data_IF_214548828544
#
_entry.id   IF_214548828544
#
_cell.length_a   1.000
_cell.length_b   1.000
_cell.length_c   1.000
_cell.angle_alpha   90.00
_cell.angle_beta   90.00
_cell.angle_gamma   90.00
#
_symmetry.space_group_name_H-M   'P 1'
#
loop_
_entity.id
_entity.type
_entity.pdbx_description
1 polymer ?
#
# COMPACT_ATOMS: atom_id res chain seq x y z
N UNK A 1 3.81 4.91 1.94
CA UNK A 1 2.35 5.32 1.44
C UNK A 1 1.38 5.75 2.19
N UNK A 2 0.97 6.60 1.66
CA UNK A 2 -0.06 7.37 2.49
C UNK A 2 -1.88 6.94 2.19
N UNK A 3 -2.44 6.20 3.03
CA UNK A 3 -3.33 5.68 3.09
C UNK A 3 -4.34 6.16 3.54
N UNK A 4 -5.72 6.88 2.91
CA UNK A 4 -6.85 7.33 3.00
C UNK A 4 -8.25 6.98 3.07
N UNK A 5 -8.59 7.20 4.04
CA UNK A 5 -10.31 6.60 4.73
C UNK A 5 -11.14 6.55 2.97
N UNK A 6 -11.89 5.95 3.31
CA UNK A 6 -13.39 5.50 2.23
C UNK A 6 -13.94 6.78 2.07
N UNK A 7 -14.11 7.97 2.95
CA UNK A 7 -14.54 9.29 2.41
C UNK A 7 -13.37 10.95 3.41
N UNK A 8 -11.83 10.30 2.87
CA UNK A 8 -11.22 11.30 2.64
C UNK A 8 -10.75 12.33 3.78
N UNK A 9 -11.33 11.46 4.97
CA UNK A 9 -11.16 12.47 5.70
C UNK A 9 -9.78 12.48 7.02
N UNK A 10 -9.47 11.04 6.64
CA UNK A 10 -8.54 10.68 7.69
C UNK A 10 -7.02 10.00 6.90
N UNK A 11 -6.30 10.70 6.86
CA UNK A 11 -4.70 10.11 5.64
C UNK A 11 -3.99 10.06 6.82
N UNK A 12 -3.30 8.18 6.92
CA UNK A 12 -2.71 8.00 7.68
C UNK A 12 -1.19 7.39 6.69
N UNK A 13 0.27 7.36 7.32
CA UNK A 13 0.84 6.49 7.13
C UNK A 13 0.84 5.61 7.36
N UNK A 14 0.96 4.51 5.47
CA UNK A 14 1.05 2.86 5.76
C UNK A 14 2.06 1.93 7.03
N UNK A 15 3.07 2.81 6.79
CA UNK A 15 4.39 1.85 7.28
C UNK A 15 4.15 1.98 8.86
N UNK A 16 3.90 3.25 9.56
CA UNK A 16 3.10 3.83 11.10
C UNK A 16 2.01 2.89 11.74
N UNK A 17 1.09 2.54 10.85
CA UNK A 17 0.05 2.14 10.93
C UNK A 17 -0.72 0.99 11.27
N UNK A 18 -0.78 0.04 12.06
CA UNK A 18 -1.62 -1.46 11.86
C UNK A 18 -3.11 -0.91 10.89
N UNK A 19 -3.93 -1.72 10.37
CA UNK A 19 -4.61 -1.89 9.21
C UNK A 19 -5.34 -3.03 9.41
N UNK A 20 -6.54 -3.05 10.05
CA UNK A 20 -7.01 -4.38 9.43
C UNK A 20 -8.33 -4.40 9.48
N UNK A 21 -8.92 -5.29 9.22
CA UNK A 21 -10.89 -6.03 10.03
C UNK A 21 -11.03 -5.59 11.40
N UNK A 22 -12.60 -4.84 11.84
CA UNK A 22 -12.44 -5.24 13.01
C UNK A 22 -12.61 -6.34 13.55
N UNK A 23 -12.74 -6.57 14.45
CA UNK A 23 -13.28 -8.20 15.17
C UNK A 23 -14.47 -8.27 15.32
N UNK A 24 -15.34 -6.89 15.81
CA UNK A 24 -16.63 -7.21 16.41
C UNK A 24 -17.16 -6.91 15.27
N UNK A 25 -16.90 -6.63 14.22
CA UNK A 25 -17.55 -6.21 12.87
C UNK A 25 -16.87 -6.77 11.44
N UNK A 26 -16.41 -7.53 10.72
CA UNK A 26 -16.08 -7.54 9.93
C UNK A 26 -16.21 -6.91 8.25
N UNK A 27 -17.37 -6.10 8.32
CA UNK A 27 -17.55 -5.29 7.39
C UNK A 27 -16.78 -3.98 7.39
N UNK A 28 -16.17 -3.32 8.53
CA UNK A 28 -15.54 -2.55 8.80
C UNK A 28 -13.91 -2.39 8.54
N UNK A 29 -12.98 -1.92 8.09
CA UNK A 29 -11.63 -1.84 8.09
C UNK A 29 -11.00 -0.47 9.60
N UNK A 30 -10.56 -1.08 9.75
CA UNK A 30 -9.86 -0.05 10.94
C UNK A 30 -8.44 0.34 10.90
N UNK A 31 -7.68 1.46 11.12
CA UNK A 31 -6.14 1.81 11.45
C UNK A 31 -5.97 1.66 13.05
N UNK A 32 -4.74 1.86 13.52
CA UNK A 32 -4.22 2.39 14.67
C UNK A 32 -3.14 2.31 14.58
N UNK A 33 -2.09 3.22 15.46
CA UNK A 33 -1.25 3.99 15.22
C UNK A 33 -0.29 2.74 16.57
N UNK A 34 0.56 2.08 15.98
CA UNK A 34 1.48 0.65 16.94
C UNK A 34 2.92 1.11 17.88
N UNK A 35 2.65 2.88 17.74
CA UNK A 35 3.62 3.07 18.43
C UNK A 35 2.99 4.07 19.40
N UNK A 36 2.26 4.36 19.40
CA UNK A 36 0.99 5.14 20.35
C UNK A 36 0.95 4.44 21.26
N UNK A 37 0.78 4.77 22.43
CA UNK A 37 0.10 4.78 23.81
C UNK A 37 -1.49 4.86 24.27
N UNK A 38 -1.81 5.40 22.76
CA UNK A 38 -3.00 5.76 22.43
C UNK A 38 -3.92 4.73 21.78
N UNK A 39 -4.83 3.97 22.45
CA UNK A 39 -5.83 3.33 21.87
C UNK A 39 -7.10 3.64 21.07
N UNK A 40 -6.60 4.92 20.44
CA UNK A 40 -7.10 5.51 19.31
C UNK A 40 -7.27 4.72 17.75
N UNK A 41 -8.56 3.96 18.01
CA UNK A 41 -8.36 3.55 16.84
C UNK A 41 -9.58 4.01 15.51
N UNK A 42 -9.33 4.47 14.20
CA UNK A 42 -9.95 4.99 13.28
C UNK A 42 -10.26 4.24 12.13
N UNK A 43 -11.89 4.30 12.25
CA UNK A 43 -12.62 3.55 10.95
C UNK A 43 -11.70 4.38 9.58
N UNK A 44 -11.75 3.15 8.65
CA UNK A 44 -10.64 3.51 7.43
C UNK A 44 -12.01 3.30 6.39
N UNK A 45 -13.04 2.36 6.18
CA UNK A 45 -14.15 1.93 5.29
C UNK A 45 -14.92 0.95 6.30
N UNK A 46 -16.31 0.86 5.47
CA UNK A 46 -17.20 0.23 5.81
C UNK A 46 -17.67 -0.16 4.95
N UNK A 47 -18.12 -1.59 4.42
CA UNK A 47 -18.75 -2.30 3.45
C UNK A 47 -20.15 -3.24 3.52
N UNK A 48 -20.13 -3.79 2.87
CA UNK A 48 -21.83 -4.71 2.67
C UNK A 48 -21.44 -5.66 3.21
N UNK A 49 -20.10 -6.60 3.00
CA UNK A 49 -19.66 -7.77 3.53
C UNK A 49 -18.61 -8.08 3.41
N UNK A 50 -18.54 -9.08 4.92
CA UNK A 50 -16.94 -9.63 4.77
C UNK A 50 -15.94 -9.67 3.60
N UNK A 51 -16.84 -10.46 2.82
CA UNK A 51 -15.69 -10.66 1.39
C UNK A 51 -15.49 -9.11 0.46
N UNK A 52 -16.32 -8.04 0.61
CA UNK A 52 -16.15 -6.86 0.27
C UNK A 52 -15.21 -6.21 0.85
N UNK A 53 -14.77 -6.06 2.34
CA UNK A 53 -13.83 -5.57 2.73
C UNK A 53 -12.74 -6.31 2.68
N UNK A 54 -12.91 -7.65 2.71
CA UNK A 54 -11.51 -8.30 2.67
C UNK A 54 -10.80 -7.83 1.37
N UNK A 55 -11.46 -7.67 0.19
CA UNK A 55 -11.38 -7.42 -1.03
C UNK A 55 -11.09 -5.82 -0.91
N UNK A 56 -11.60 -5.40 -0.44
CA UNK A 56 -10.90 -3.68 -0.22
C UNK A 56 -8.83 -3.94 0.19
N UNK A 57 -9.40 -4.62 1.58
CA UNK A 57 -7.96 -4.89 2.05
C UNK A 57 -6.73 -5.65 1.12
N UNK A 58 -7.15 -6.44 0.35
CA UNK A 58 -6.25 -6.88 -1.05
C UNK A 58 -5.57 -5.90 -1.88
N UNK A 59 -6.98 -4.78 -2.38
CA UNK A 59 -6.28 -4.05 -3.37
C UNK A 59 -5.42 -3.05 -2.49
N UNK A 60 -5.19 -2.82 -1.17
CA UNK A 60 -4.16 -2.10 -0.63
C UNK A 60 -2.92 -2.86 -0.42
N UNK A 61 -3.33 -4.13 -0.38
CA UNK A 61 -1.81 -5.07 -0.24
C UNK A 61 -1.10 -5.05 -1.66
N UNK A 62 -2.27 -5.26 -2.57
CA UNK A 62 -1.69 -5.01 -3.86
C UNK A 62 -0.93 -4.00 -4.63
N UNK A 63 -1.70 -2.61 -4.03
CA UNK A 63 -0.98 -1.41 -4.34
C UNK A 63 0.27 -1.41 -3.67
N UNK A 64 0.16 -1.76 -2.24
CA UNK A 64 1.54 -1.38 -2.05
C UNK A 64 2.56 -2.63 -2.44
N UNK A 65 2.35 -3.45 -2.64
CA UNK A 65 3.87 -4.73 -3.31
C UNK A 65 3.97 -4.46 -5.07
N UNK A 66 2.92 -3.17 -5.47
CA UNK A 66 3.29 -3.27 -6.86
C UNK A 66 3.76 -1.83 -7.01
N UNK A 67 4.28 -1.11 -5.86
CA UNK A 67 5.19 -0.20 -5.68
C UNK A 67 6.42 -0.15 -6.54
N UNK A 68 6.91 0.28 -7.54
CA UNK A 68 7.70 0.12 -8.26
C UNK A 68 8.88 0.65 -7.49
N UNK A 69 10.26 0.62 -7.95
CA UNK A 69 11.72 0.87 -7.24
C UNK A 69 12.45 1.25 -8.31
N UNK A 70 12.63 2.23 -8.45
CA UNK A 70 13.73 3.12 -9.71
C UNK A 70 14.97 2.95 -9.69
N UNK A 71 15.72 2.44 -10.61
CA UNK A 71 17.10 2.29 -10.87
C UNK A 71 17.82 3.14 -11.55
N UNK A 72 18.02 4.09 -11.22
CA UNK A 72 18.71 5.22 -12.57
C UNK A 72 20.22 4.48 -12.65
N UNK A 73 20.66 4.24 -14.08
CA UNK A 73 21.97 4.18 -14.50
C UNK A 73 22.59 2.70 -13.69
N UNK A 74 21.69 1.85 -13.29
CA UNK A 74 22.31 0.25 -12.59
C UNK A 74 22.44 -0.33 -13.77
N UNK A 75 23.28 -1.10 -14.00
CA UNK A 75 23.27 -2.52 -14.77
C UNK A 75 22.32 -3.33 -13.53
N UNK A 76 21.92 -4.31 -14.26
CA UNK A 76 21.04 -5.08 -13.34
C UNK A 76 21.44 -6.28 -13.77
N UNK A 77 22.09 -7.02 -12.22
CA UNK A 77 22.21 -8.22 -12.61
C UNK A 77 21.46 -9.64 -12.53
N UNK A 78 21.97 -10.31 -12.46
CA UNK A 78 20.54 -11.43 -12.67
C UNK A 78 20.31 -12.05 -11.12
N UNK A 79 21.00 -12.15 -10.04
CA UNK A 79 20.48 -12.44 -8.89
C UNK A 79 19.43 -10.50 -8.48
N UNK A 80 19.22 -10.08 -8.83
CA UNK A 80 18.14 -9.07 -8.56
C UNK A 80 17.44 -9.47 -9.52
N UNK A 81 17.49 -9.52 -10.61
CA UNK A 81 16.41 -9.71 -12.11
C UNK A 81 15.49 -11.28 -11.26
N UNK A 82 16.19 -12.04 -10.75
CA UNK A 82 15.39 -13.11 -10.30
C UNK A 82 15.00 -13.20 -8.79
N UNK A 83 15.51 -11.88 -7.93
CA UNK A 83 14.30 -11.06 -6.70
C UNK A 83 13.44 -10.56 -7.12
N UNK A 84 13.41 -10.11 -7.87
CA UNK A 84 12.03 -9.41 -8.79
C UNK A 84 11.06 -10.26 -8.60
N UNK A 85 11.82 -11.23 -9.70
CA UNK A 85 10.61 -12.36 -9.84
C UNK A 85 10.19 -13.23 -8.90
N UNK A 86 10.96 -13.48 -7.41
CA UNK A 86 10.52 -14.01 -6.61
C UNK A 86 9.33 -13.26 -5.80
N UNK A 87 9.62 -11.91 -5.80
CA UNK A 87 9.15 -11.38 -4.55
C UNK A 87 7.96 -10.39 -5.71
N UNK A 88 7.18 -10.44 -6.74
CA UNK A 88 6.70 -9.95 -7.78
C UNK A 88 6.77 -8.51 -7.47
N UNK A 89 7.92 -8.31 -7.27
CA UNK A 89 8.04 -6.16 -7.01
C UNK A 89 8.73 -6.29 -8.92
N UNK A 90 8.11 -4.51 -8.92
CA UNK A 90 8.46 -4.03 -10.49
C UNK A 90 9.39 -3.45 -10.20
N UNK A 91 9.85 -3.03 -11.53
CA UNK A 91 11.69 -1.85 -11.39
C UNK A 91 11.27 -1.14 -12.36
N UNK A 92 11.64 0.20 -12.33
CA UNK A 92 11.67 1.04 -13.47
C UNK A 92 13.41 1.22 -13.66
N UNK A 93 13.50 0.77 -15.00
CA UNK A 93 15.11 1.12 -15.17
C UNK A 93 15.21 3.00 -16.10
N UNK A 94 15.99 3.65 -15.35
CA UNK A 94 15.62 4.45 -16.06
C UNK A 94 17.74 5.41 -16.57
N UNK A 95 17.67 5.55 -17.72
CA UNK A 95 18.72 5.92 -18.15
C UNK A 95 19.15 7.33 -18.52
N UNK A 96 20.42 8.11 -17.37
CA UNK A 96 20.05 9.45 -17.52
C UNK A 96 21.76 9.86 -17.89
N UNK A 97 21.44 11.49 -18.59
CA UNK A 97 22.77 11.87 -18.75
C UNK A 97 23.72 12.19 -17.77
N UNK A 98 23.36 12.40 -16.38
CA UNK A 98 24.10 12.73 -15.37
C UNK A 98 25.19 11.32 -14.60
N UNK A 99 24.74 10.37 -15.64
CA UNK A 99 25.46 8.93 -15.37
C UNK A 99 25.63 8.39 -13.56
N UNK A 100 25.03 8.92 -12.50
CA UNK A 100 24.82 8.72 -11.70
C UNK A 100 23.94 7.15 -11.56
N UNK A 101 24.80 5.87 -11.02
CA UNK A 101 23.93 5.46 -10.27
C UNK A 101 23.20 5.34 -8.83
N UNK A 102 21.70 5.34 -8.78
CA UNK A 102 20.99 5.65 -7.73
C UNK A 102 19.78 4.66 -7.46
N UNK A 103 19.08 4.41 -6.45
CA UNK A 103 17.94 3.77 -6.20
C UNK A 103 17.09 4.67 -5.42
N UNK A 104 16.11 4.65 -5.96
CA UNK A 104 14.85 5.65 -5.44
C UNK A 104 13.74 4.81 -4.87
N UNK A 105 12.84 5.11 -4.62
CA UNK A 105 11.27 4.49 -4.05
C UNK A 105 10.78 5.32 -4.65
N UNK A 106 9.58 4.76 -5.41
CA UNK A 106 8.43 6.03 -5.33
C UNK A 106 7.36 6.44 -4.01
N UNK A 107 7.54 7.12 -3.16
CA UNK A 107 7.75 8.08 -2.13
C UNK A 107 6.25 8.50 -1.76
N UNK A 108 5.32 9.15 -3.05
CA UNK A 108 4.01 9.67 -2.83
C UNK A 108 3.29 9.46 -3.55
N UNK A 109 3.09 7.62 -3.57
CA UNK A 109 1.95 6.80 -3.42
C UNK A 109 0.83 7.20 -2.26
N UNK A 110 -0.41 7.33 -2.94
CA UNK A 110 -1.77 7.62 -2.01
C UNK A 110 -2.29 6.28 -2.47
N UNK A 111 -3.06 5.88 -1.66
CA UNK A 111 -3.96 4.62 -1.60
C UNK A 111 -5.49 5.61 -0.87
N UNK A 112 -6.63 5.52 -1.65
CA UNK A 112 -7.73 5.70 -0.79
C UNK A 112 -8.68 4.32 -0.87
N UNK A 113 -9.29 4.01 0.32
CA UNK A 113 -9.95 3.18 0.28
C UNK A 113 -11.25 3.01 -0.68
N UNK A 114 -11.89 1.93 -1.51
CA UNK A 114 -12.63 2.41 -2.51
C UNK A 114 -14.11 2.34 -1.80
N UNK A 115 -15.34 3.03 -2.31
CA UNK A 115 -16.42 3.27 -2.14
C UNK A 115 -17.26 1.26 -1.78
N UNK A 116 -18.18 1.28 -1.31
CA UNK A 116 -18.51 -0.12 -1.47
C UNK A 116 -19.39 -0.37 -2.81
N UNK A 117 -19.56 0.46 -3.68
CA UNK A 117 -19.89 -0.10 -5.33
C UNK A 117 -18.68 -0.33 -6.23
N UNK A 118 -17.58 0.19 -5.45
CA UNK A 118 -16.26 0.22 -6.32
C UNK A 118 -15.88 -1.33 -6.28
N UNK A 119 -16.43 -1.97 -5.35
CA UNK A 119 -15.50 -3.80 -4.64
C UNK A 119 -16.87 -4.44 -5.07
N UNK A 120 -16.00 -5.18 -6.34
CA UNK A 120 -16.43 -6.37 -6.59
C UNK A 120 -16.02 -7.56 -6.46
N UNK A 121 -17.00 -8.46 -5.75
CA UNK A 121 -16.59 -9.81 -5.43
C UNK A 121 -17.28 -11.25 -6.25
#
# INVERSE_FOLDING_TARGET
MRVISQWGNIDIPYERNCISLCNTDKTIIIAWDMLSSSEKIVEMGVYSSEEKAMKAMEMLRNTYTGMPVILNNIDVPEDVERMFERTKMNGILAITDDKKSKIEYVNNMIFQFPKDEEVEV
#
